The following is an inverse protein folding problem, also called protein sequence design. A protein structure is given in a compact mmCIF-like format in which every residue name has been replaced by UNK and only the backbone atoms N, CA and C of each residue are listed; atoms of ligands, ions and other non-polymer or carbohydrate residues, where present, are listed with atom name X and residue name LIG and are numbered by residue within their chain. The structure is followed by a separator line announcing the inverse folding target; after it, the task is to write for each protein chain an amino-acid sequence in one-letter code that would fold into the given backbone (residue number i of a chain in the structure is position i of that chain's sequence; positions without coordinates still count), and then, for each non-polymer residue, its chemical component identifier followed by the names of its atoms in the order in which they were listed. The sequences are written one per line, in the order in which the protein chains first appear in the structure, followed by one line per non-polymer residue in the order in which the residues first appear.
data_IF_517804312776
#
_entry.id   IF_517804312776
#
_cell.length_a   1.000
_cell.length_b   1.000
_cell.length_c   1.000
_cell.angle_alpha   90.00
_cell.angle_beta   90.00
_cell.angle_gamma   90.00
#
_symmetry.space_group_name_H-M   'P 1'
#
loop_
_entity.id
_entity.type
_entity.pdbx_description
1 polymer ?
#
# COMPACT_ATOMS: atom_id res chain seq x y z
N UNK A 1 -10.55 27.59 -6.37
CA UNK A 1 -9.41 27.24 -5.62
C UNK A 1 -9.46 25.90 -5.18
N UNK A 2 -8.32 24.86 -5.18
CA UNK A 2 -8.51 23.59 -5.01
C UNK A 2 -7.39 24.26 -3.70
N UNK A 3 -8.16 23.61 -2.55
CA UNK A 3 -7.62 23.84 -1.05
C UNK A 3 -6.61 22.32 -0.89
N UNK A 4 -5.35 22.07 -1.05
CA UNK A 4 -4.07 20.95 -1.14
C UNK A 4 -4.57 20.57 0.96
N UNK A 5 -4.33 21.73 1.05
CA UNK A 5 -4.37 20.59 2.61
C UNK A 5 -5.94 20.19 3.50
N UNK A 6 -6.66 20.83 2.78
CA UNK A 6 -8.21 19.97 2.89
C UNK A 6 -8.01 19.09 2.02
N UNK A 7 -7.55 18.88 1.26
CA UNK A 7 -8.03 17.53 0.21
C UNK A 7 -6.94 16.35 1.35
N UNK A 8 -5.71 16.49 1.63
CA UNK A 8 -4.94 16.20 2.46
C UNK A 8 -5.76 15.51 3.65
N UNK A 9 -5.82 16.24 4.12
CA UNK A 9 -6.63 16.07 5.73
C UNK A 9 -7.90 15.08 5.43
N UNK A 10 -8.35 15.34 4.06
CA UNK A 10 -9.99 14.81 4.04
C UNK A 10 -9.54 12.83 3.70
N UNK A 11 -8.20 12.93 2.65
CA UNK A 11 -7.79 11.71 2.48
C UNK A 11 -7.20 10.86 3.22
N UNK A 12 -6.45 11.94 4.57
CA UNK A 12 -5.59 11.17 5.77
C UNK A 12 -6.66 10.52 6.71
N UNK A 13 -8.14 11.20 7.19
CA UNK A 13 -8.90 10.67 7.69
C UNK A 13 -10.22 9.16 6.94
N UNK A 14 -9.28 9.27 6.10
CA UNK A 14 -10.58 7.53 4.76
C UNK A 14 -9.27 7.18 5.48
N UNK A 15 -7.68 7.06 5.88
CA UNK A 15 -6.96 5.88 6.05
C UNK A 15 -7.42 5.55 7.57
N UNK A 16 -8.64 4.68 7.42
CA UNK A 16 -9.04 4.07 8.51
C UNK A 16 -8.12 2.91 9.02
N UNK A 17 -7.37 1.94 8.06
CA UNK A 17 -6.83 0.84 8.62
C UNK A 17 -5.51 1.03 9.00
N UNK A 18 -4.75 0.10 9.64
CA UNK A 18 -3.09 0.40 10.05
C UNK A 18 -2.48 -0.87 9.26
N UNK A 19 -1.08 -0.24 8.38
CA UNK A 19 -0.91 -1.05 7.43
C UNK A 19 0.42 -1.16 8.02
N UNK A 20 1.22 -2.12 7.99
CA UNK A 20 2.56 -2.90 7.63
C UNK A 20 3.73 -2.63 7.14
N UNK A 21 4.33 -2.02 6.40
CA UNK A 21 5.01 -2.17 5.44
C UNK A 21 6.63 -2.92 5.56
N UNK A 22 7.01 -3.86 5.42
CA UNK A 22 8.40 -4.69 5.73
C UNK A 22 8.86 -4.82 4.58
N UNK A 23 10.18 -4.30 4.18
CA UNK A 23 11.62 -4.65 3.08
C UNK A 23 12.19 -6.02 3.36
N UNK A 24 12.64 -6.90 2.64
CA UNK A 24 13.22 -7.69 2.77
C UNK A 24 14.89 -7.23 3.14
N UNK A 25 15.30 -7.79 4.12
CA UNK A 25 16.72 -7.54 4.62
C UNK A 25 17.96 -7.70 3.46
N UNK A 26 17.33 -9.14 2.69
CA UNK A 26 18.45 -9.75 1.88
C UNK A 26 18.79 -11.05 2.69
N UNK A 27 18.69 -10.92 4.08
CA UNK A 27 18.78 -12.50 5.25
C UNK A 27 17.62 -13.00 4.85
N UNK A 28 18.55 -14.73 5.22
CA UNK A 28 17.02 -15.49 5.32
C UNK A 28 17.59 -16.17 6.90
N UNK A 29 16.13 -16.40 7.44
CA UNK A 29 16.30 -17.39 8.66
C UNK A 29 17.18 -18.81 8.77
N UNK A 30 17.54 -18.99 9.46
CA UNK A 30 19.20 -20.17 9.52
C UNK A 30 17.88 -21.22 9.78
N UNK A 31 16.59 -21.45 10.16
CA UNK A 31 15.69 -22.35 10.45
C UNK A 31 14.82 -23.24 9.52
N UNK A 32 14.28 -22.55 8.72
CA UNK A 32 13.41 -22.39 7.49
C UNK A 32 13.85 -22.31 5.88
N UNK A 33 14.65 -20.64 6.53
CA UNK A 33 15.06 -20.11 4.91
C UNK A 33 14.28 -19.22 4.60
N UNK A 34 13.16 -18.53 5.27
CA UNK A 34 12.34 -17.54 4.67
C UNK A 34 13.18 -16.35 5.30
N UNK A 35 12.66 -15.42 4.15
CA UNK A 35 13.04 -14.35 3.86
C UNK A 35 12.98 -13.61 5.48
N UNK A 36 13.87 -12.76 6.48
CA UNK A 36 13.87 -11.47 6.92
C UNK A 36 13.61 -10.22 6.44
N UNK A 37 12.60 -9.98 7.54
CA UNK A 37 11.75 -8.64 7.19
C UNK A 37 11.95 -7.83 7.99
N UNK A 38 12.25 -6.37 7.35
CA UNK A 38 12.25 -5.14 8.36
C UNK A 38 11.46 -4.50 8.26
N UNK A 39 10.32 -4.11 9.37
CA UNK A 39 9.13 -3.39 8.82
C UNK A 39 10.15 -1.58 9.00
N UNK A 40 9.59 -0.98 7.58
CA UNK A 40 9.84 0.26 7.21
C UNK A 40 9.01 1.71 7.53
N UNK A 41 7.48 0.36 7.79
CA UNK A 41 6.08 1.55 8.05
C UNK A 41 5.49 1.01 8.48
N UNK A 42 4.71 1.49 9.68
CA UNK A 42 3.57 0.97 10.26
C UNK A 42 2.25 2.30 11.71
N UNK A 43 1.62 2.43 10.64
CA UNK A 43 0.88 3.23 10.67
C UNK A 43 -0.32 3.77 9.92
N UNK A 44 -1.15 4.67 9.64
CA UNK A 44 -2.57 5.02 8.85
C UNK A 44 -2.35 4.42 7.26
N UNK A 45 -3.24 3.86 6.65
CA UNK A 45 -3.00 3.78 5.77
C UNK A 45 -4.81 3.26 4.78
N UNK A 46 -4.84 3.14 3.30
CA UNK A 46 -5.86 2.42 2.98
C UNK A 46 -5.63 1.72 2.28
N UNK A 47 -5.75 0.31 1.96
CA UNK A 47 -5.95 -0.28 0.78
C UNK A 47 -6.93 -0.74 0.06
N UNK A 48 -6.55 -0.56 -1.06
CA UNK A 48 -7.83 -0.31 -2.21
C UNK A 48 -8.06 -1.56 -2.94
N UNK A 49 -8.73 -2.00 -3.12
CA UNK A 49 -9.24 -2.54 -3.99
C UNK A 49 -9.78 -2.30 -5.05
N UNK A 50 -10.09 -2.64 -6.48
CA UNK A 50 -10.88 -1.84 -7.90
C UNK A 50 -12.15 -1.53 -7.26
N UNK A 51 -13.11 -1.94 -5.92
CA UNK A 51 -13.94 -1.17 -5.53
C UNK A 51 -13.87 0.08 -5.00
N UNK A 52 -12.74 -0.06 -4.07
CA UNK A 52 -12.23 1.02 -3.14
C UNK A 52 -11.70 2.04 -3.82
N UNK A 53 -10.84 1.78 -5.22
CA UNK A 53 -10.41 2.89 -6.23
C UNK A 53 -11.39 3.72 -6.79
N UNK A 54 -12.67 3.01 -6.93
CA UNK A 54 -14.03 3.64 -8.04
C UNK A 54 -14.15 4.49 -7.00
N UNK A 55 -14.73 3.97 -5.61
CA UNK A 55 -15.37 5.22 -4.83
C UNK A 55 -14.25 6.41 -4.20
N UNK A 56 -13.35 5.90 -4.16
CA UNK A 56 -12.43 7.46 -4.17
C UNK A 56 -11.99 8.39 -5.71
N UNK A 57 -11.97 7.83 -6.61
CA UNK A 57 -12.20 8.47 -7.36
C UNK A 57 -13.38 9.14 -7.95
N UNK A 58 -14.37 9.01 -7.72
CA UNK A 58 -15.78 9.26 -7.64
C UNK A 58 -15.92 10.39 -6.32
N UNK A 59 -15.08 10.32 -5.03
CA UNK A 59 -15.34 11.31 -4.03
C UNK A 59 -14.75 12.62 -4.88
N UNK A 60 -13.21 11.96 -5.21
CA UNK A 60 -12.23 13.00 -5.45
C UNK A 60 -12.38 14.15 -7.17
N UNK A 61 -13.28 13.87 -7.35
CA UNK A 61 -13.54 13.79 -8.83
C UNK A 61 -12.45 14.29 -9.65
N UNK A 62 -11.60 13.37 -9.54
CA UNK A 62 -10.44 13.71 -10.21
C UNK A 62 -9.94 12.22 -10.91
N UNK A 63 -8.87 11.72 -11.71
CA UNK A 63 -8.16 10.35 -11.90
C UNK A 63 -6.87 10.43 -10.90
N UNK A 64 -7.03 10.52 -9.68
CA UNK A 64 -6.01 10.51 -9.12
C UNK A 64 -5.15 9.23 -8.87
N UNK A 65 -5.62 8.64 -8.92
CA UNK A 65 -5.12 6.81 -8.75
C UNK A 65 -4.54 6.72 -9.96
N UNK A 66 -4.04 6.71 -11.01
CA UNK A 66 -3.03 6.19 -11.61
C UNK A 66 -3.93 5.23 -12.69
N UNK A 67 -3.18 4.52 -13.70
CA UNK A 67 -3.94 3.82 -14.81
C UNK A 67 -4.19 2.54 -14.22
N UNK A 68 -5.91 2.14 -14.79
CA UNK A 68 -6.58 1.11 -13.68
C UNK A 68 -6.49 0.00 -14.45
N UNK A 69 -5.31 -0.63 -14.11
CA UNK A 69 -4.80 -2.00 -14.29
C UNK A 69 -4.07 -2.72 -12.65
N UNK A 70 -4.23 -2.20 -11.75
CA UNK A 70 -3.35 -2.61 -10.53
C UNK A 70 -4.81 -3.02 -9.71
N UNK A 71 -5.13 -4.29 -9.51
CA UNK A 71 -6.27 -4.92 -8.59
C UNK A 71 -6.09 -4.71 -7.49
N UNK A 72 -5.24 -4.26 -6.73
CA UNK A 72 -5.00 -3.44 -5.29
C UNK A 72 -3.71 -2.22 -5.53
N UNK A 73 -4.52 -1.29 -5.00
CA UNK A 73 -3.52 -0.09 -4.38
C UNK A 73 -3.79 0.29 -2.91
N UNK A 74 -1.96 0.76 -2.34
CA UNK A 74 -1.63 1.60 -1.06
C UNK A 74 -2.09 2.85 -1.28
N UNK A 75 -2.82 3.43 -0.35
CA UNK A 75 -2.73 4.87 0.11
C UNK A 75 -2.29 5.16 1.72
N UNK A 76 -1.02 5.90 0.95
CA UNK A 76 -0.27 5.69 2.77
C UNK A 76 -0.25 7.39 2.79
N UNK A 77 -0.32 8.03 3.70
CA UNK A 77 0.48 9.99 4.22
C UNK A 77 1.46 9.94 3.36
N UNK A 78 2.12 11.52 3.02
CA UNK A 78 3.23 11.94 2.68
C UNK A 78 4.48 11.49 3.50
N UNK A 79 4.03 11.98 4.80
CA UNK A 79 5.55 11.05 5.72
C UNK A 79 5.31 9.92 5.99
N UNK A 80 4.98 8.65 5.77
CA UNK A 80 5.47 7.80 5.59
C UNK A 80 6.61 7.38 4.24
N UNK A 81 7.89 6.70 4.21
CA UNK A 81 8.87 6.45 3.64
C UNK A 81 7.79 5.93 2.28
N UNK A 82 8.72 6.28 1.28
CA UNK A 82 8.20 5.42 -0.58
C UNK A 82 7.99 4.12 -0.11
N UNK A 83 7.39 3.23 -0.44
CA UNK A 83 7.36 1.79 -0.59
C UNK A 83 8.19 1.17 -1.74
N UNK A 84 9.29 0.46 -1.57
CA UNK A 84 9.93 0.08 -3.34
C UNK A 84 9.51 -1.57 -3.77
N UNK A 85 9.33 -1.65 -5.09
CA UNK A 85 9.30 -2.94 -5.45
C UNK A 85 10.03 -4.06 -4.33
N UNK A 86 8.90 -5.05 -4.45
CA UNK A 86 9.69 -6.17 -2.99
C UNK A 86 9.33 -6.11 -2.10
N UNK A 87 9.05 -4.52 -1.55
CA UNK A 87 8.48 -4.87 -0.10
C UNK A 87 7.29 -5.33 0.11
N UNK A 88 6.67 -5.80 0.96
CA UNK A 88 5.52 -6.65 1.43
C UNK A 88 4.42 -5.30 2.24
N UNK A 89 3.43 -5.79 1.98
CA UNK A 89 2.34 -5.15 2.86
C UNK A 89 1.24 -6.12 3.27
N UNK A 90 0.62 -5.63 4.44
CA UNK A 90 0.15 -5.97 4.83
C UNK A 90 -0.88 -5.08 6.10
N UNK A 91 -2.02 -5.34 6.09
CA UNK A 91 -3.33 -4.57 6.77
C UNK A 91 -3.35 -5.31 8.57
N UNK A 92 -2.53 -4.31 9.10
CA UNK A 92 -2.80 -5.66 10.83
C UNK A 92 -3.87 -4.40 11.68
N UNK A 93 -4.32 -3.30 11.08
CA UNK A 93 -5.46 -3.38 12.07
C UNK A 93 -6.90 -2.44 11.21
N UNK A 94 -7.74 -3.01 11.47
CA UNK A 94 -8.71 -1.89 10.12
C UNK A 94 -9.61 -2.98 9.57
N UNK A 95 -10.25 -2.94 8.61
CA UNK A 95 -11.02 -3.70 7.64
C UNK A 95 -10.56 -5.25 7.82
N UNK A 96 -11.54 -5.44 8.36
CA UNK A 96 -11.02 -7.34 8.69
C UNK A 96 -11.66 -8.24 7.37
N UNK A 97 -11.86 -7.45 6.03
CA UNK A 97 -12.14 -7.84 4.97
C UNK A 97 -10.23 -8.40 4.38
N UNK A 98 -9.44 -7.54 4.55
CA UNK A 98 -7.81 -7.80 4.40
C UNK A 98 -7.19 -8.32 5.11
N UNK A 99 -7.64 -8.57 6.10
CA UNK A 99 -6.87 -9.80 7.56
C UNK A 99 -6.54 -11.06 6.85
N UNK A 100 -4.88 -11.20 7.29
CA UNK A 100 -4.49 -12.58 7.41
C UNK A 100 -4.08 -12.36 5.66
N UNK A 101 -4.12 -11.19 4.82
CA UNK A 101 -3.69 -11.52 3.80
C UNK A 101 -2.54 -10.34 3.58
N UNK A 102 -1.77 -10.79 2.25
CA UNK A 102 -0.47 -10.15 2.18
C UNK A 102 0.19 -9.38 0.29
N UNK A 103 0.00 -8.59 0.47
CA UNK A 103 0.94 -8.18 -0.85
C UNK A 103 1.91 -7.66 -1.35
N UNK A 104 2.62 -7.42 -2.35
CA UNK A 104 3.64 -7.13 -2.61
C UNK A 104 3.25 -5.70 -3.68
N UNK A 105 4.67 -4.92 -3.37
CA UNK A 105 5.10 -3.32 -4.23
C UNK A 105 5.33 -3.87 -5.58
N UNK A 106 4.34 -3.89 -6.36
CA UNK A 106 4.93 -4.02 -8.11
C UNK A 106 5.98 -3.04 -8.38
N UNK A 107 5.77 -1.43 -8.60
CA UNK A 107 6.50 -0.60 -9.06
C UNK A 107 6.71 0.39 -7.94
N UNK A 108 7.62 0.95 -8.11
CA UNK A 108 7.60 2.05 -7.32
C UNK A 108 6.44 3.25 -7.46
N UNK A 109 5.96 3.79 -6.52
CA UNK A 109 5.16 4.86 -6.21
C UNK A 109 5.08 5.71 -7.06
N UNK A 110 4.45 5.99 -8.10
CA UNK A 110 4.95 7.47 -9.02
C UNK A 110 5.11 8.76 -8.77
N UNK A 111 6.26 9.02 -8.71
CA UNK A 111 6.87 10.17 -8.75
C UNK A 111 5.93 11.31 -9.13
N UNK A 112 4.70 12.28 -8.44
CA UNK A 112 4.11 13.24 -8.82
C UNK A 112 5.18 14.71 -8.15
N UNK A 113 4.66 15.34 -9.29
CA UNK A 113 5.06 17.13 -9.00
C UNK A 113 3.89 17.65 -7.87
N UNK A 114 2.69 16.95 -7.28
CA UNK A 114 1.99 17.26 -6.58
C UNK A 114 1.22 16.30 -5.85
N UNK A 115 1.47 16.11 -4.91
CA UNK A 115 1.14 14.72 -3.98
C UNK A 115 0.49 15.12 -2.44
N UNK A 116 -0.81 14.66 -2.63
CA UNK A 116 -1.86 15.10 -1.01
C UNK A 116 -1.40 13.61 -0.04
N UNK A 117 -1.29 12.62 -0.90
CA UNK A 117 -1.17 11.22 -0.24
C UNK A 117 0.22 10.44 -1.65
N UNK A 118 0.64 9.64 -1.06
CA UNK A 118 1.29 8.31 -1.66
C UNK A 118 0.34 7.17 -2.48
N UNK A 119 0.65 7.10 -3.18
CA UNK A 119 -0.24 5.83 -4.23
C UNK A 119 0.51 4.37 -4.34
N UNK A 120 0.73 3.49 -4.00
CA UNK A 120 1.60 2.45 -4.19
C UNK A 120 0.68 1.36 -5.14
N UNK A 121 1.27 0.69 -6.18
CA UNK A 121 0.41 -0.14 -6.70
C UNK A 121 0.87 -2.07 -6.29
N UNK A 122 0.11 -2.46 -5.98
CA UNK A 122 0.04 -4.35 -5.01
C UNK A 122 -0.90 -5.06 -6.00
N UNK A 123 0.24 -6.15 -6.32
CA UNK A 123 0.01 -7.10 -6.50
C UNK A 123 -0.38 -8.06 -4.86
N UNK A 124 -2.07 -8.85 -5.22
CA UNK A 124 -1.73 -9.75 -4.19
C UNK A 124 -1.17 -10.95 -4.39
N UNK A 125 -0.67 -11.63 -2.65
CA UNK A 125 -0.12 -13.01 -2.71
C UNK A 125 -0.71 -13.72 -2.63
N UNK A 126 -1.31 -14.76 -4.10
CA UNK A 126 -2.41 -15.52 -3.79
C UNK A 126 -1.09 -17.25 -3.90
N UNK A 127 -1.62 -17.46 -3.01
CA UNK A 127 -1.16 -18.63 -2.31
C UNK A 127 0.78 -19.02 -1.62
N UNK A 128 0.69 -19.96 -0.66
CA UNK A 128 1.61 -20.29 -0.47
C UNK A 128 3.33 -20.30 -1.15
N UNK A 129 4.08 -19.78 -1.07
CA UNK A 129 5.74 -19.58 -1.78
C UNK A 129 6.09 -20.85 -1.56
N UNK A 130 6.25 -21.48 -3.22
CA UNK A 130 7.06 -22.49 -3.27
C UNK A 130 8.54 -22.29 -2.96
N UNK A 131 8.90 -22.84 -2.17
CA UNK A 131 10.37 -22.64 -1.93
C UNK A 131 11.08 -23.38 -2.74
N UNK A 132 11.36 -23.04 -4.04
CA UNK A 132 12.16 -23.81 -5.45
C UNK A 132 13.65 -24.32 -4.74
N UNK A 133 13.28 -25.38 -4.87
CA UNK A 133 14.21 -26.60 -4.50
C UNK A 133 15.49 -26.15 -5.98
#
# INVERSE_FOLDING_TARGET
MVDLEQVRTDLENLMTDTVRVRRPTGETAPEDGAPVWATIYEGAGALLSTHGQIAVRQLLGADWLGEASAWYQLMTPLSAPVADPGDQVEVVGGDEGFAGRTWFVEARTQASTVEVVRVTRLDEQTGALAVGV
#
